data_IF_913071855982
#
_entry.id   IF_913071855982
#
_cell.length_a   1.000
_cell.length_b   1.000
_cell.length_c   1.000
_cell.angle_alpha   90.00
_cell.angle_beta   90.00
_cell.angle_gamma   90.00
#
_symmetry.space_group_name_H-M   'P 1'
#
loop_
_entity.id
_entity.type
_entity.pdbx_description
1 polymer ?
#
# COMPACT_ATOMS: atom_id res chain seq x y z
N UNK A 1 -5.95 2.64 6.86
CA UNK A 1 -5.63 1.67 5.81
C UNK A 1 -7.00 2.15 5.01
N UNK A 2 -6.50 1.99 4.15
CA UNK A 2 -7.79 1.92 2.59
C UNK A 2 -7.37 0.89 1.50
N UNK A 3 -8.24 0.27 0.55
CA UNK A 3 -7.76 -0.18 -0.22
C UNK A 3 -8.67 -0.07 -1.39
N UNK A 4 -8.48 -0.15 -2.90
CA UNK A 4 -9.38 -0.14 -3.80
C UNK A 4 -8.76 -1.40 -5.11
N UNK A 5 -9.69 -1.23 -6.09
CA UNK A 5 -9.46 -2.20 -7.25
C UNK A 5 -8.27 -1.55 -8.02
N UNK A 6 -7.21 -2.50 -8.41
CA UNK A 6 -5.98 -1.90 -9.26
C UNK A 6 -5.47 -2.04 -10.03
N UNK A 7 -6.71 -2.85 -11.05
CA UNK A 7 -6.40 -3.44 -12.78
C UNK A 7 -8.00 -3.26 -13.21
N UNK A 8 -8.52 -3.52 -14.53
CA UNK A 8 -9.34 -3.21 -15.21
C UNK A 8 -10.16 -4.98 -14.71
N UNK A 9 -9.25 -6.23 -14.45
CA UNK A 9 -9.90 -7.55 -14.31
C UNK A 9 -10.18 -7.87 -13.18
N UNK A 10 -10.34 -7.03 -12.17
CA UNK A 10 -10.56 -7.17 -10.94
C UNK A 10 -9.30 -8.32 -9.60
N UNK A 11 -8.46 -8.41 -10.62
CA UNK A 11 -6.95 -9.09 -10.37
C UNK A 11 -5.96 -8.56 -9.38
N UNK A 12 -5.96 -7.14 -9.30
CA UNK A 12 -5.23 -6.49 -8.75
C UNK A 12 -5.87 -5.60 -7.38
N UNK A 13 -5.32 -5.00 -6.30
CA UNK A 13 -5.82 -4.19 -5.46
C UNK A 13 -4.36 -3.26 -5.11
N UNK A 14 -5.50 -1.69 -4.98
CA UNK A 14 -3.99 -0.99 -4.37
C UNK A 14 -4.26 -0.60 -2.76
N UNK A 15 -3.55 -0.92 -2.33
CA UNK A 15 -3.59 -0.99 -0.86
C UNK A 15 -2.74 0.18 0.10
N UNK A 16 -3.15 1.24 0.71
CA UNK A 16 -3.00 3.05 0.82
C UNK A 16 -2.89 2.93 2.41
N UNK A 17 -2.19 3.55 2.70
CA UNK A 17 -1.54 3.63 4.72
C UNK A 17 -0.61 4.92 4.66
N UNK A 18 -0.42 5.38 5.70
CA UNK A 18 0.05 6.96 5.92
C UNK A 18 0.99 6.13 7.50
N UNK A 19 1.97 6.46 7.33
CA UNK A 19 2.92 6.44 8.48
C UNK A 19 3.12 7.98 8.75
N UNK A 20 3.24 8.33 10.12
CA UNK A 20 3.00 9.64 10.56
C UNK A 20 4.35 10.28 10.82
N UNK A 21 5.26 9.76 11.41
CA UNK A 21 6.72 10.21 12.06
C UNK A 21 7.73 10.04 11.11
N UNK A 22 7.98 8.53 10.76
CA UNK A 22 9.25 7.83 9.89
C UNK A 22 8.95 7.44 8.29
N UNK A 23 9.38 7.21 7.55
CA UNK A 23 8.89 6.47 6.23
C UNK A 23 8.81 5.25 6.22
N UNK A 24 9.47 4.58 7.41
CA UNK A 24 9.07 3.54 7.67
C UNK A 24 8.99 1.89 6.09
N UNK A 25 8.36 0.73 6.32
CA UNK A 25 8.45 -0.10 5.48
C UNK A 25 6.98 0.35 4.22
N UNK A 26 7.14 0.32 2.94
CA UNK A 26 6.53 -0.32 2.06
C UNK A 26 6.25 -0.53 1.53
N UNK A 27 6.29 -2.15 2.09
CA UNK A 27 6.31 -3.98 2.25
C UNK A 27 5.04 -4.34 2.73
N UNK A 28 4.33 -5.26 1.79
CA UNK A 28 2.73 -5.49 2.09
C UNK A 28 3.37 -6.58 2.13
N UNK A 29 2.43 -7.15 3.04
CA UNK A 29 2.58 -9.02 3.21
C UNK A 29 1.51 -9.51 2.83
N UNK A 30 0.95 -10.13 2.22
CA UNK A 30 0.02 -11.02 1.70
C UNK A 30 -0.33 -12.47 1.86
N UNK A 31 -1.34 -13.05 1.39
CA UNK A 31 -1.67 -14.37 1.35
C UNK A 31 -3.24 -14.73 1.21
N UNK A 32 -3.76 -15.77 1.07
CA UNK A 32 -5.26 -16.04 0.80
C UNK A 32 -5.90 -16.48 2.12
N UNK A 33 -4.92 -16.70 3.47
CA UNK A 33 -4.94 -17.20 4.92
C UNK A 33 -4.25 -16.64 5.99
N UNK A 34 -4.80 -15.94 7.10
CA UNK A 34 -3.90 -15.42 8.11
C UNK A 34 -2.34 -15.98 8.01
N UNK A 35 -2.16 -17.64 8.07
CA UNK A 35 -1.08 -18.08 8.71
C UNK A 35 -0.27 -18.63 7.27
N UNK A 36 -0.96 -18.25 5.62
CA UNK A 36 -0.53 -18.18 4.92
C UNK A 36 -0.11 -17.33 4.00
N UNK A 37 0.30 -15.87 4.85
CA UNK A 37 0.75 -15.20 4.21
C UNK A 37 2.16 -14.92 3.46
N UNK A 38 2.32 -15.61 2.09
CA UNK A 38 3.82 -15.99 2.01
C UNK A 38 3.99 -15.27 0.75
N UNK A 39 3.70 -14.20 -0.10
CA UNK A 39 3.63 -13.18 -1.20
C UNK A 39 4.18 -12.04 -0.29
N UNK A 40 5.29 -10.92 -0.76
CA UNK A 40 5.06 -9.56 -1.00
C UNK A 40 5.44 -8.91 -1.93
N UNK A 41 4.99 -7.37 -1.69
CA UNK A 41 4.81 -6.47 -2.68
C UNK A 41 5.59 -5.43 -1.84
N UNK A 42 6.34 -4.74 -3.26
CA UNK A 42 6.79 -3.54 -2.47
C UNK A 42 5.92 -2.25 -2.81
N UNK A 43 5.57 -1.44 -1.85
CA UNK A 43 5.25 0.13 -2.55
C UNK A 43 6.26 1.15 -2.83
N UNK A 44 5.61 2.28 -3.14
CA UNK A 44 6.35 3.59 -3.17
C UNK A 44 5.40 3.94 -1.89
N UNK A 45 6.07 5.31 -2.20
CA UNK A 45 5.91 6.44 -1.04
C UNK A 45 6.26 7.56 -1.89
N UNK A 46 5.05 8.43 -1.35
CA UNK A 46 4.90 9.81 -1.64
C UNK A 46 4.42 10.68 0.07
N UNK A 47 4.98 11.78 -0.44
CA UNK A 47 4.34 12.87 0.44
C UNK A 47 4.27 14.41 -0.17
N UNK A 48 3.24 15.19 0.59
CA UNK A 48 3.10 16.54 -0.34
C UNK A 48 3.06 17.43 1.02
N UNK A 49 3.01 19.07 0.60
CA UNK A 49 3.11 19.67 1.50
C UNK A 49 1.91 20.94 0.78
N UNK A 50 0.98 21.27 1.48
CA UNK A 50 -0.28 22.28 1.26
C UNK A 50 -0.29 23.51 2.01
N UNK A 51 0.32 24.55 2.01
CA UNK A 51 0.60 25.96 2.34
C UNK A 51 1.97 25.80 3.87
N UNK A 52 1.37 25.73 5.20
CA UNK A 52 2.15 25.35 6.66
C UNK A 52 1.91 23.96 6.89
N UNK A 53 0.83 22.84 5.72
CA UNK A 53 0.58 21.54 6.00
C UNK A 53 1.74 20.72 5.58
N UNK A 54 2.38 19.91 6.27
CA UNK A 54 3.09 18.64 5.53
C UNK A 54 2.56 17.27 6.24
N UNK A 55 2.12 16.47 4.99
CA UNK A 55 1.74 15.31 4.79
C UNK A 55 2.53 14.04 6.05
N UNK A 56 1.94 13.04 6.21
CA UNK A 56 2.81 12.45 6.65
C UNK A 56 3.31 11.62 5.30
N UNK A 57 4.10 10.26 5.55
CA UNK A 57 4.43 9.22 4.22
C UNK A 57 3.11 8.40 3.60
N UNK A 58 3.12 8.75 2.75
CA UNK A 58 1.59 8.13 2.14
C UNK A 58 2.16 6.80 1.04
N UNK A 59 1.90 5.56 1.54
CA UNK A 59 2.14 4.30 0.67
C UNK A 59 1.43 3.98 -0.24
N UNK A 60 1.71 3.87 -1.13
CA UNK A 60 0.91 3.01 -2.38
C UNK A 60 1.51 1.53 -2.36
N UNK A 61 0.52 0.63 -2.49
CA UNK A 61 1.21 -0.89 -3.02
C UNK A 61 -0.06 -1.58 -3.70
N UNK A 62 0.81 -2.03 -5.05
CA UNK A 62 -0.39 -2.52 -5.69
C UNK A 62 0.00 -4.24 -6.19
N UNK A 63 -1.15 -4.80 -5.30
CA UNK A 63 -1.14 -6.43 -5.07
C UNK A 63 -1.67 -6.95 -6.56
N UNK A 64 -1.06 -7.75 -7.30
CA UNK A 64 -0.89 -8.14 -8.83
C UNK A 64 -1.44 -9.47 -9.18
N UNK A 65 -1.85 -10.00 -9.92
CA UNK A 65 -1.85 -11.15 -10.06
C UNK A 65 -2.60 -12.01 -9.19
N UNK A 66 -4.13 -11.63 -8.53
CA UNK A 66 -4.84 -11.76 -7.40
C UNK A 66 -5.77 -13.33 -8.31
N UNK A 67 -6.36 -13.84 -7.12
CA UNK A 67 -7.35 -15.20 -7.43
C UNK A 67 -8.51 -14.19 -7.64
#
# INVERSE_FOLDING_TARGET
VHITQGDYLGKAVIVSWITPLKMGSSRVLYGTAENKRRYTAQGTVTRYKYHNYTSGYIHHCVLKNLE
#
